data_IF_852748272184
#
_entry.id   IF_852748272184
#
_cell.length_a   1.000
_cell.length_b   1.000
_cell.length_c   1.000
_cell.angle_alpha   90.00
_cell.angle_beta   90.00
_cell.angle_gamma   90.00
#
_symmetry.space_group_name_H-M   'P 1'
#
loop_
_entity.id
_entity.type
_entity.pdbx_description
1 polymer ?
#
# COMPACT_ATOMS: atom_id res chain seq x y z
N UNK A 1 6.90 -26.05 3.77
CA UNK A 1 5.89 -25.14 3.18
C UNK A 1 6.72 -23.67 2.87
N UNK A 2 6.85 -23.97 0.91
CA UNK A 2 7.55 -23.07 0.26
C UNK A 2 7.13 -21.47 0.93
N UNK A 3 8.04 -20.47 0.76
CA UNK A 3 7.46 -19.17 0.66
C UNK A 3 7.37 -18.24 -0.54
N UNK A 4 6.95 -17.47 -1.33
CA UNK A 4 6.68 -17.09 -2.45
C UNK A 4 7.37 -15.96 -2.44
N UNK A 5 7.97 -15.24 -0.95
CA UNK A 5 9.24 -14.31 -0.81
C UNK A 5 9.72 -14.53 0.44
N UNK A 6 10.92 -14.32 0.46
CA UNK A 6 11.82 -14.19 1.61
C UNK A 6 12.49 -12.86 1.71
N UNK A 7 12.18 -12.30 3.25
CA UNK A 7 13.78 -11.17 3.32
C UNK A 7 14.17 -11.62 4.67
N UNK A 8 15.65 -11.75 4.35
CA UNK A 8 16.27 -11.87 5.79
C UNK A 8 17.28 -10.66 5.83
N UNK A 9 17.52 -9.53 7.21
CA UNK A 9 17.99 -8.94 7.54
C UNK A 9 18.58 -7.82 6.03
N UNK A 10 17.57 -7.75 5.51
CA UNK A 10 17.43 -6.70 4.51
C UNK A 10 18.20 -5.46 4.76
N UNK A 11 19.16 -4.93 4.29
CA UNK A 11 19.69 -3.90 4.12
C UNK A 11 19.71 -2.89 2.74
N UNK A 12 20.06 -1.47 2.90
CA UNK A 12 19.97 -0.59 1.27
C UNK A 12 20.38 0.68 2.46
N UNK A 13 21.64 1.03 1.83
CA UNK A 13 22.25 2.62 2.24
C UNK A 13 22.55 2.92 0.68
N UNK A 14 21.94 4.37 0.62
CA UNK A 14 22.36 5.21 -0.33
C UNK A 14 23.30 6.07 -0.09
N UNK A 15 24.86 6.44 -1.20
CA UNK A 15 25.03 7.47 -0.66
C UNK A 15 24.32 8.76 -1.32
N UNK A 16 24.69 9.66 -0.72
CA UNK A 16 24.16 10.43 -1.70
C UNK A 16 25.12 11.83 -1.12
N UNK A 17 24.93 12.74 -2.42
CA UNK A 17 26.13 14.24 -2.19
C UNK A 17 25.69 15.32 -1.72
N UNK A 18 26.11 15.44 -1.06
CA UNK A 18 25.82 17.28 -0.24
C UNK A 18 26.38 18.03 -1.16
N UNK A 19 25.26 18.88 -2.33
CA UNK A 19 25.71 19.45 -2.59
C UNK A 19 25.48 20.84 -1.75
N UNK A 20 26.78 22.08 -1.56
CA UNK A 20 26.40 23.15 -0.87
C UNK A 20 25.80 24.13 -2.26
N UNK A 21 24.67 24.94 -1.44
CA UNK A 21 24.19 26.02 -2.20
C UNK A 21 25.04 26.76 -3.29
N UNK A 22 24.60 27.48 -3.82
CA UNK A 22 25.35 28.25 -5.22
C UNK A 22 26.26 28.05 -5.77
N UNK A 23 26.79 28.80 -6.89
CA UNK A 23 27.96 28.69 -7.35
C UNK A 23 29.32 28.36 -7.34
N UNK A 24 29.62 28.86 -6.12
CA UNK A 24 30.72 28.42 -5.54
C UNK A 24 30.25 27.33 -4.38
N UNK A 25 29.58 26.77 -4.76
CA UNK A 25 29.66 25.73 -3.38
C UNK A 25 29.34 24.52 -4.94
N UNK A 26 28.61 24.59 -6.09
CA UNK A 26 28.77 23.78 -7.21
C UNK A 26 30.38 23.45 -8.10
N UNK A 27 31.24 24.41 -7.66
CA UNK A 27 32.82 24.42 -7.82
C UNK A 27 33.69 23.53 -6.88
N UNK A 28 33.29 23.67 -5.71
CA UNK A 28 33.89 22.98 -4.45
C UNK A 28 33.39 22.03 -4.44
N UNK A 29 32.23 21.61 -4.93
CA UNK A 29 31.93 19.90 -5.09
C UNK A 29 32.58 19.01 -5.90
N UNK A 30 33.09 19.31 -6.93
CA UNK A 30 34.13 19.05 -7.95
C UNK A 30 35.05 18.70 -6.62
N UNK A 31 36.16 19.27 -6.04
CA UNK A 31 37.10 18.91 -5.73
C UNK A 31 36.53 18.27 -4.01
N UNK A 32 35.90 18.36 -3.53
CA UNK A 32 35.49 17.79 -2.23
C UNK A 32 33.65 17.69 -1.67
N UNK A 33 33.47 16.40 -2.60
CA UNK A 33 32.08 16.25 -1.82
C UNK A 33 32.01 15.28 -0.64
N UNK A 34 31.38 15.53 0.15
CA UNK A 34 31.17 14.95 1.39
C UNK A 34 29.74 14.42 0.84
N UNK A 35 29.98 12.88 0.96
CA UNK A 35 29.13 11.98 0.62
C UNK A 35 28.33 11.65 1.93
N UNK A 36 27.31 11.18 2.06
CA UNK A 36 25.90 11.09 2.98
C UNK A 36 25.74 9.88 3.04
N UNK A 37 25.79 8.68 3.98
CA UNK A 37 24.84 8.05 4.11
C UNK A 37 23.35 7.79 4.24
N UNK A 38 22.69 7.47 3.56
CA UNK A 38 21.61 7.32 4.03
C UNK A 38 21.07 6.23 3.88
N UNK A 39 20.38 5.51 5.21
CA UNK A 39 20.21 4.08 5.58
C UNK A 39 18.50 3.73 5.07
N UNK A 40 18.21 3.21 3.54
CA UNK A 40 16.90 3.07 3.67
C UNK A 40 16.29 2.02 4.21
N UNK A 41 16.98 0.74 4.05
CA UNK A 41 16.72 -0.17 5.12
C UNK A 41 17.71 -0.43 6.18
N UNK A 42 16.80 -1.00 7.21
CA UNK A 42 18.16 -1.53 8.52
C UNK A 42 18.24 -2.69 8.67
N UNK A 43 17.97 -3.37 7.98
CA UNK A 43 17.78 -4.93 8.86
C UNK A 43 16.07 -5.74 8.86
N UNK A 44 15.69 -5.32 7.13
CA UNK A 44 13.91 -5.59 7.67
C UNK A 44 14.20 -7.36 7.25
N UNK A 45 13.49 -7.83 7.86
CA UNK A 45 13.11 -9.44 7.56
C UNK A 45 11.30 -10.18 7.45
N UNK A 46 10.83 -10.73 6.63
CA UNK A 46 9.56 -11.02 6.16
C UNK A 46 9.41 -12.01 5.27
N UNK A 47 8.62 -12.34 5.80
CA UNK A 47 8.31 -13.66 4.54
C UNK A 47 6.50 -13.56 4.49
N UNK A 48 6.59 -13.55 2.79
CA UNK A 48 4.90 -13.84 2.18
C UNK A 48 4.91 -15.30 1.82
N UNK A 49 3.23 -16.14 2.07
CA UNK A 49 3.34 -17.51 1.56
C UNK A 49 2.79 -17.18 0.11
N UNK A 50 2.66 -18.48 -0.76
CA UNK A 50 2.08 -18.10 -2.12
C UNK A 50 0.53 -17.84 -2.01
N UNK A 51 -0.39 -17.27 -2.92
CA UNK A 51 -1.52 -16.17 -2.84
C UNK A 51 -1.61 -15.50 -2.08
N UNK A 52 -1.19 -14.88 -1.62
CA UNK A 52 -0.96 -14.24 0.05
C UNK A 52 -1.96 -12.78 -0.88
N UNK A 53 -2.45 -12.43 -0.81
CA UNK A 53 -2.20 -10.65 -0.85
C UNK A 53 -2.08 -9.95 0.38
N UNK A 54 -1.16 -9.00 0.90
CA UNK A 54 -0.14 -8.59 1.63
C UNK A 54 -0.20 -6.73 2.03
N UNK A 55 -0.94 -6.42 2.70
CA UNK A 55 -0.65 -4.94 2.55
C UNK A 55 1.11 -4.19 3.38
N UNK A 56 1.59 -3.44 2.74
CA UNK A 56 3.38 -3.44 2.96
C UNK A 56 2.68 -2.01 3.26
N UNK A 57 2.80 -1.45 4.47
CA UNK A 57 2.49 -0.15 5.24
C UNK A 57 3.60 0.82 5.93
N UNK A 58 3.51 2.23 5.65
CA UNK A 58 4.92 2.73 6.24
C UNK A 58 4.64 4.29 5.65
N UNK A 59 5.28 5.26 6.24
CA UNK A 59 5.53 6.86 6.08
C UNK A 59 5.82 6.97 4.79
N UNK A 60 6.21 7.71 4.56
CA UNK A 60 6.95 8.51 2.96
C UNK A 60 8.36 8.12 3.49
N UNK A 61 9.49 7.93 3.14
CA UNK A 61 10.31 7.51 3.23
C UNK A 61 10.94 6.44 4.26
N UNK A 62 9.96 5.28 4.78
CA UNK A 62 9.69 4.60 5.59
C UNK A 62 10.47 2.99 4.74
N UNK A 63 10.83 2.88 3.38
CA UNK A 63 11.66 2.14 2.32
C UNK A 63 11.20 1.08 1.60
N UNK A 64 9.19 1.57 1.47
CA UNK A 64 8.78 1.07 1.12
C UNK A 64 8.20 0.48 -0.52
N UNK A 65 8.73 1.30 -1.31
CA UNK A 65 9.06 1.92 -2.84
C UNK A 65 10.81 0.81 -3.36
N UNK A 66 11.51 0.96 -2.42
CA UNK A 66 12.75 0.41 -2.23
C UNK A 66 12.48 -0.96 -1.90
N UNK A 67 11.94 -1.72 -0.89
CA UNK A 67 11.61 -2.60 -0.48
C UNK A 67 11.45 -3.81 -1.78
N UNK A 68 10.05 -3.08 -2.92
CA UNK A 68 9.35 -3.57 -4.08
C UNK A 68 10.37 -3.55 -5.15
N UNK A 69 11.43 -2.42 -5.15
CA UNK A 69 12.69 -2.56 -6.04
C UNK A 69 13.64 -3.39 -6.00
N UNK A 70 14.07 -3.92 -5.08
CA UNK A 70 14.73 -4.72 -4.75
C UNK A 70 14.30 -6.18 -4.71
N UNK A 71 13.06 -6.80 -4.22
CA UNK A 71 11.85 -7.90 -4.61
C UNK A 71 11.90 -7.84 -6.11
N UNK A 72 11.88 -7.20 -6.98
CA UNK A 72 11.89 -7.35 -8.13
C UNK A 72 13.11 -7.32 -9.26
N UNK A 73 14.46 -7.02 -8.62
CA UNK A 73 15.30 -7.14 -9.34
C UNK A 73 16.07 -5.75 -9.42
N UNK A 74 14.81 -4.44 -9.67
CA UNK A 74 15.84 -3.73 -9.78
C UNK A 74 16.48 -2.59 -9.30
N UNK A 75 16.56 -3.12 -8.08
CA UNK A 75 17.74 -2.71 -7.04
C UNK A 75 18.88 -3.51 -5.82
N UNK A 76 19.77 -3.53 -6.17
CA UNK A 76 20.48 -4.10 -5.45
C UNK A 76 20.10 -3.89 -3.93
N UNK A 77 20.08 -4.89 -3.12
CA UNK A 77 20.99 -4.77 -1.59
C UNK A 77 22.30 -4.32 -1.15
N UNK A 78 22.64 -3.50 -0.45
CA UNK A 78 23.77 -3.38 0.30
C UNK A 78 23.85 -4.95 1.32
N UNK A 79 23.48 -5.22 1.91
CA UNK A 79 23.91 -7.27 2.31
C UNK A 79 21.75 -7.29 2.96
N UNK A 80 21.94 -8.57 3.25
CA UNK A 80 20.86 -9.52 3.40
C UNK A 80 20.55 -9.68 2.49
N UNK A 81 19.35 -11.53 2.75
CA UNK A 81 19.10 -12.39 1.70
C UNK A 81 17.39 -11.96 1.08
N UNK A 82 17.36 -12.22 -0.20
CA UNK A 82 16.07 -11.94 -0.33
C UNK A 82 16.08 -13.91 -1.38
N UNK A 83 14.71 -13.91 -1.72
CA UNK A 83 14.34 -14.56 -2.21
C UNK A 83 12.75 -14.58 -3.09
N UNK A 84 12.73 -14.76 -4.17
CA UNK A 84 11.35 -14.43 -5.00
C UNK A 84 10.77 -15.68 -5.39
N UNK A 85 9.47 -16.41 -5.29
CA UNK A 85 9.50 -18.03 -6.07
C UNK A 85 10.70 -18.72 -6.17
N UNK A 86 11.58 -18.78 -5.06
CA UNK A 86 13.28 -19.65 -4.73
C UNK A 86 13.44 -19.20 -6.04
N UNK A 87 13.94 -17.40 -6.58
CA UNK A 87 14.86 -17.23 -7.45
C UNK A 87 15.49 -16.38 -6.91
N UNK A 88 17.09 -16.09 -6.88
CA UNK A 88 17.72 -14.33 -6.64
C UNK A 88 17.28 -13.25 -7.35
N UNK A 89 16.68 -12.54 -7.26
CA UNK A 89 16.17 -11.38 -8.14
C UNK A 89 17.28 -10.67 -8.97
N UNK A 90 18.34 -10.57 -8.74
CA UNK A 90 19.75 -10.08 -9.23
C UNK A 90 20.06 -10.60 -10.00
N UNK A 91 19.88 -12.20 -10.25
CA UNK A 91 20.22 -12.61 -11.55
C UNK A 91 19.54 -12.65 -12.37
N UNK A 92 18.24 -11.92 -12.43
CA UNK A 92 17.34 -11.36 -13.70
C UNK A 92 17.26 -12.58 -14.98
N UNK A 93 17.20 -13.96 -14.02
CA UNK A 93 17.37 -15.09 -15.17
C UNK A 93 15.47 -14.58 -15.65
N UNK A 94 15.67 -15.36 -16.92
CA UNK A 94 14.18 -15.23 -17.46
C UNK A 94 13.11 -15.64 -17.32
N UNK A 95 13.24 -16.94 -16.74
CA UNK A 95 12.12 -17.83 -15.45
C UNK A 95 11.68 -16.98 -13.99
N UNK A 96 12.55 -16.40 -13.72
CA UNK A 96 12.20 -15.15 -12.53
C UNK A 96 11.51 -14.48 -12.99
N UNK A 97 12.01 -13.28 -14.30
CA UNK A 97 10.73 -12.19 -15.06
C UNK A 97 9.99 -12.27 -15.52
N UNK A 98 9.81 -13.51 -15.72
CA UNK A 98 8.33 -14.37 -16.39
C UNK A 98 7.36 -14.30 -15.49
N UNK A 99 7.93 -14.87 -14.00
CA UNK A 99 6.73 -14.95 -12.59
C UNK A 99 6.76 -13.83 -11.87
N UNK A 100 7.56 -12.59 -11.98
CA UNK A 100 6.94 -11.02 -11.26
C UNK A 100 6.32 -10.37 -12.00
N UNK A 101 5.94 -9.02 -11.85
CA UNK A 101 5.56 -7.78 -12.10
C UNK A 101 5.31 -7.11 -10.87
N UNK A 102 5.93 -5.81 -11.31
CA UNK A 102 6.07 -4.59 -10.72
C UNK A 102 5.08 -3.34 -11.71
N UNK A 103 4.29 -3.26 -10.71
CA UNK A 103 3.42 -1.84 -11.18
C UNK A 103 3.65 -0.38 -10.03
N UNK A 104 4.24 0.73 -10.74
CA UNK A 104 4.05 2.25 -10.04
C UNK A 104 3.06 2.80 -10.27
N UNK A 105 2.62 3.12 -9.64
CA UNK A 105 1.74 4.19 -9.84
C UNK A 105 1.75 5.76 -10.46
N UNK A 106 2.83 6.07 -9.42
CA UNK A 106 3.54 7.19 -10.42
C UNK A 106 4.49 7.45 -12.14
N UNK A 107 4.48 5.81 -12.42
CA UNK A 107 5.46 5.96 -13.41
C UNK A 107 4.40 4.98 -14.19
N UNK A 108 4.95 5.60 -15.32
CA UNK A 108 4.17 4.81 -17.02
C UNK A 108 5.11 4.09 -17.37
N UNK A 109 4.24 2.27 -18.01
CA UNK A 109 5.34 1.73 -18.16
C UNK A 109 4.96 1.53 -19.60
N UNK A 110 3.77 2.58 -20.27
CA UNK A 110 2.97 2.37 -21.51
C UNK A 110 3.81 3.54 -22.57
N UNK A 111 3.80 2.98 -23.36
CA UNK A 111 4.59 3.92 -24.69
C UNK A 111 3.21 5.14 -24.77
N UNK A 112 3.59 6.39 -23.86
CA UNK A 112 2.57 7.55 -24.49
C UNK A 112 2.25 7.99 -25.64
N UNK A 113 2.57 7.69 -26.63
CA UNK A 113 2.28 8.09 -28.00
C UNK A 113 1.76 6.92 -28.87
N UNK A 114 1.62 5.51 -28.18
CA UNK A 114 1.18 4.68 -29.17
C UNK A 114 -0.28 4.23 -28.26
N UNK A 115 -1.44 3.39 -29.18
CA UNK A 115 -2.32 2.88 -28.45
C UNK A 115 -1.74 1.96 -27.21
N UNK A 116 -2.35 1.90 -26.01
CA UNK A 116 -2.30 0.69 -25.35
C UNK A 116 -1.77 -0.85 -25.50
N UNK A 117 -2.48 -1.45 -26.93
CA UNK A 117 -2.29 -2.62 -27.55
C UNK A 117 -1.02 -2.65 -27.85
N UNK A 118 -0.36 -1.86 -28.56
CA UNK A 118 1.07 -1.87 -29.11
C UNK A 118 2.29 -2.31 -27.70
N UNK A 119 1.42 -1.79 -26.46
CA UNK A 119 2.50 -2.65 -25.53
C UNK A 119 2.17 -3.67 -25.01
N UNK A 120 0.95 -4.16 -25.27
CA UNK A 120 0.59 -5.66 -25.22
C UNK A 120 1.17 -6.62 -25.98
N UNK A 121 0.95 -6.35 -27.39
CA UNK A 121 1.61 -6.95 -28.68
C UNK A 121 3.21 -7.06 -28.10
N UNK A 122 4.12 -6.06 -27.49
CA UNK A 122 5.45 -6.00 -27.14
C UNK A 122 5.86 -7.07 -25.71
N UNK A 123 4.66 -6.84 -24.72
CA UNK A 123 4.82 -7.75 -23.97
C UNK A 123 4.37 -9.02 -24.27
N UNK A 124 3.66 -9.72 -24.98
CA UNK A 124 3.29 -10.77 -25.89
C UNK A 124 4.64 -11.27 -26.05
N UNK A 125 5.51 -10.49 -27.43
CA UNK A 125 6.55 -10.88 -27.51
C UNK A 125 7.99 -11.27 -26.77
N UNK A 126 8.21 -9.93 -25.68
CA UNK A 126 9.14 -10.04 -25.06
C UNK A 126 8.97 -11.80 -23.64
N UNK A 127 8.17 -11.61 -23.07
CA UNK A 127 7.44 -12.63 -22.20
C UNK A 127 7.54 -14.07 -23.22
N UNK A 128 7.08 -14.22 -24.66
CA UNK A 128 6.67 -15.34 -25.48
C UNK A 128 5.70 -15.97 -25.40
N UNK A 129 4.27 -15.14 -25.36
CA UNK A 129 3.08 -15.51 -24.78
C UNK A 129 2.62 -16.10 -25.92
N UNK A 130 2.23 -17.25 -26.05
CA UNK A 130 1.53 -17.77 -27.37
C UNK A 130 0.08 -17.45 -27.63
N UNK A 131 -0.32 -17.03 -28.73
CA UNK A 131 -1.40 -16.58 -29.45
C UNK A 131 -2.60 -16.36 -28.84
N UNK A 132 -2.83 -18.17 -28.34
CA UNK A 132 -3.67 -18.68 -27.81
C UNK A 132 -4.17 -18.53 -26.37
N UNK A 133 -3.08 -17.96 -25.40
CA UNK A 133 -3.42 -17.20 -24.53
C UNK A 133 -2.80 -16.05 -24.24
N UNK A 134 -2.34 -15.28 -24.85
CA UNK A 134 -2.54 -13.65 -25.09
C UNK A 134 -4.07 -13.81 -25.35
N UNK A 135 -4.60 -13.74 -26.58
CA UNK A 135 -6.16 -13.47 -26.58
C UNK A 135 -6.69 -13.81 -25.51
N UNK A 136 -6.43 -14.99 -25.32
CA UNK A 136 -7.47 -15.48 -23.92
C UNK A 136 -7.27 -14.54 -22.73
N UNK A 137 -6.10 -14.04 -22.45
CA UNK A 137 -5.55 -13.24 -21.49
C UNK A 137 -6.28 -11.88 -20.96
N UNK A 138 -6.27 -11.44 -22.46
CA UNK A 138 -6.75 -10.09 -23.15
C UNK A 138 -7.63 -9.72 -22.93
N UNK A 139 -8.72 -10.33 -23.59
CA UNK A 139 -10.23 -10.79 -23.94
C UNK A 139 -10.38 -10.74 -22.24
N UNK A 140 -9.87 -12.10 -20.61
CA UNK A 140 -10.02 -11.52 -19.74
C UNK A 140 -9.90 -10.49 -19.18
N UNK A 141 -9.04 -9.55 -19.19
CA UNK A 141 -8.04 -8.92 -18.58
C UNK A 141 -9.27 -7.42 -19.23
N UNK A 142 -9.32 -7.36 -20.05
CA UNK A 142 -10.01 -6.10 -20.80
C UNK A 142 -11.64 -6.06 -20.37
N UNK A 143 -12.73 -7.49 -20.20
CA UNK A 143 -13.84 -7.51 -19.74
C UNK A 143 -13.11 -7.44 -18.31
N UNK A 144 -12.61 -8.01 -17.67
CA UNK A 144 -12.61 -7.29 -15.86
C UNK A 144 -12.83 -5.73 -16.10
N UNK A 145 -11.96 -4.93 -16.49
CA UNK A 145 -11.61 -3.48 -16.30
C UNK A 145 -12.30 -2.80 -17.00
N UNK A 146 -13.18 -3.18 -18.14
CA UNK A 146 -14.38 -2.85 -19.18
C UNK A 146 -13.85 -1.81 -19.64
N UNK A 147 -12.91 -2.31 -20.68
CA UNK A 147 -11.89 -1.41 -21.32
C UNK A 147 -11.55 -1.41 -22.75
N UNK A 148 -12.20 -2.31 -23.14
CA UNK A 148 -12.68 -2.52 -24.72
C UNK A 148 -12.90 -1.52 -25.62
N UNK A 149 -13.40 -0.53 -25.54
CA UNK A 149 -13.13 0.45 -26.29
C UNK A 149 -12.04 1.20 -26.19
N UNK A 150 -11.10 0.90 -25.26
CA UNK A 150 -10.09 2.00 -25.07
C UNK A 150 -8.80 1.67 -25.64
N UNK A 151 -8.66 0.44 -25.99
CA UNK A 151 -7.82 -0.59 -26.52
C UNK A 151 -6.53 0.41 -27.51
N UNK A 152 -7.43 0.70 -28.73
CA UNK A 152 -7.31 1.46 -29.86
C UNK A 152 -6.86 3.00 -29.65
N UNK A 153 -6.86 3.89 -28.24
CA UNK A 153 -6.88 4.52 -27.37
C UNK A 153 -5.12 5.31 -27.53
N UNK A 154 -4.77 5.92 -27.50
CA UNK A 154 -3.38 6.75 -27.38
C UNK A 154 -3.44 7.08 -26.02
N UNK A 155 -2.08 6.29 -25.56
CA UNK A 155 -2.24 6.23 -23.97
C UNK A 155 -2.35 7.96 -23.04
N UNK A 156 -1.61 9.14 -23.78
CA UNK A 156 -1.66 10.18 -23.36
C UNK A 156 -3.03 10.64 -23.41
N UNK A 157 -4.01 10.25 -24.15
CA UNK A 157 -5.43 10.98 -24.15
C UNK A 157 -6.60 9.98 -23.19
N UNK A 158 -5.95 9.08 -22.23
CA UNK A 158 -6.90 8.39 -21.30
C UNK A 158 -6.38 9.04 -20.21
N UNK A 159 -7.23 8.84 -19.59
CA UNK A 159 -7.63 9.86 -17.87
C UNK A 159 -6.73 8.61 -16.89
N UNK A 160 -6.25 9.41 -16.26
CA UNK A 160 -5.64 8.42 -14.93
C UNK A 160 -5.86 7.48 -14.42
N UNK A 161 -7.47 6.82 -14.58
CA UNK A 161 -7.75 5.72 -13.82
C UNK A 161 -7.79 4.80 -14.85
N UNK A 162 -8.50 5.26 -16.03
CA UNK A 162 -8.08 4.47 -17.79
C UNK A 162 -6.97 3.96 -18.21
N UNK A 163 -5.49 4.59 -17.68
CA UNK A 163 -4.21 4.55 -18.13
C UNK A 163 -3.49 3.72 -17.03
N UNK A 164 -4.34 3.80 -15.98
CA UNK A 164 -3.92 2.79 -14.28
C UNK A 164 -4.26 1.22 -14.99
N UNK A 165 -5.63 1.38 -15.26
CA UNK A 165 -6.29 0.01 -15.89
C UNK A 165 -5.65 -0.60 -16.82
N UNK A 166 -5.00 -0.12 -17.77
CA UNK A 166 -4.20 -0.61 -18.81
C UNK A 166 -2.77 -0.61 -18.45
N UNK A 167 -2.27 -0.06 -17.90
CA UNK A 167 -0.79 -0.57 -17.26
C UNK A 167 -0.64 -1.85 -16.03
N UNK A 168 -2.19 -2.15 -15.63
CA UNK A 168 -2.16 -3.13 -15.26
C UNK A 168 -2.58 -4.63 -16.31
N UNK A 169 -3.13 -4.56 -17.51
CA UNK A 169 -3.34 -5.58 -18.23
C UNK A 169 -1.86 -5.41 -19.05
N UNK A 170 -1.21 -4.72 -19.15
CA UNK A 170 0.41 -5.03 -19.62
C UNK A 170 1.10 -5.52 -18.69
N UNK A 171 0.54 -5.61 -17.00
CA UNK A 171 1.36 -6.18 -16.21
C UNK A 171 1.19 -7.63 -15.61
N UNK A 172 0.16 -7.83 -16.23
CA UNK A 172 -1.05 -9.15 -15.82
C UNK A 172 -1.20 -10.41 -17.10
N UNK A 173 -0.79 -9.39 -18.28
CA UNK A 173 -0.94 -10.29 -19.32
C UNK A 173 -0.47 -12.09 -19.58
N UNK A 174 0.76 -11.68 -19.17
CA UNK A 174 1.94 -13.00 -18.69
C UNK A 174 1.29 -13.56 -17.68
N UNK A 175 0.65 -13.86 -16.89
CA UNK A 175 -0.10 -14.14 -15.43
C UNK A 175 1.33 -14.66 -14.96
N UNK A 176 1.80 -13.28 -13.98
CA UNK A 176 3.05 -13.61 -12.86
C UNK A 176 2.28 -13.67 -11.70
N UNK A 177 3.13 -14.74 -11.09
CA UNK A 177 2.59 -15.33 -9.79
C UNK A 177 2.84 -14.69 -8.63
N UNK A 178 3.75 -13.44 -8.58
CA UNK A 178 3.67 -12.39 -8.06
C UNK A 178 3.48 -11.08 -8.82
N UNK A 179 2.98 -10.50 -7.68
CA UNK A 179 2.72 -8.69 -8.20
C UNK A 179 2.78 -8.25 -6.94
N UNK A 180 4.07 -6.84 -7.48
CA UNK A 180 4.07 -5.38 -6.62
C UNK A 180 3.70 -4.80 -7.27
N UNK A 181 2.67 -4.03 -6.30
CA UNK A 181 1.84 -2.55 -6.52
C UNK A 181 2.15 -1.90 -5.57
N UNK A 182 2.69 -0.74 -6.35
CA UNK A 182 3.73 -0.01 -5.08
C UNK A 182 2.69 1.66 -5.80
N UNK A 183 1.89 2.05 -4.85
CA UNK A 183 0.74 2.83 -4.43
C UNK A 183 -0.52 2.90 -5.81
N UNK A 184 -0.69 2.08 -6.53
CA UNK A 184 -1.74 1.62 -7.55
C UNK A 184 -3.20 2.44 -7.41
N UNK A 185 -3.21 2.89 -6.34
CA UNK A 185 -5.08 3.82 -6.41
C UNK A 185 -4.02 5.02 -6.76
N UNK A 186 -3.19 5.96 -6.12
CA UNK A 186 -2.71 6.91 -6.30
C UNK A 186 -3.61 8.29 -7.24
N UNK A 187 -3.98 9.80 -7.11
CA UNK A 187 -4.62 10.00 -7.85
C UNK A 187 -5.63 9.89 -8.54
N UNK A 188 -6.43 8.75 -8.47
CA UNK A 188 -7.33 8.09 -9.18
C UNK A 188 -8.72 8.60 -7.88
N UNK A 189 -9.65 8.79 -8.68
CA UNK A 189 -11.27 9.29 -8.45
C UNK A 189 -11.44 8.14 -7.07
N UNK A 190 -12.48 8.39 -6.04
CA UNK A 190 -13.39 7.31 -5.56
C UNK A 190 -13.48 5.88 -6.10
N UNK A 191 -14.42 6.20 -7.11
CA UNK A 191 -14.49 5.39 -8.06
C UNK A 191 -13.65 4.41 -8.78
N UNK A 192 -12.87 5.00 -9.38
CA UNK A 192 -11.83 4.28 -10.13
C UNK A 192 -10.71 3.84 -8.96
N UNK A 193 -10.47 3.97 -7.27
CA UNK A 193 -10.49 3.52 -6.71
C UNK A 193 -10.82 2.14 -6.43
N UNK A 194 -11.87 2.11 -6.22
CA UNK A 194 -13.06 1.23 -5.81
C UNK A 194 -13.20 0.04 -6.61
N UNK A 195 -13.29 0.31 -7.90
CA UNK A 195 -13.26 -0.60 -9.11
C UNK A 195 -11.68 -1.13 -9.30
N UNK A 196 -10.53 -0.18 -8.79
CA UNK A 196 -8.96 -0.58 -8.64
C UNK A 196 -8.82 -2.06 -7.93
N UNK A 197 -9.85 -2.18 -6.52
CA UNK A 197 -9.77 -2.90 -5.69
C UNK A 197 -10.70 -3.67 -5.68
N UNK A 198 -12.01 -4.05 -6.54
CA UNK A 198 -12.51 -5.42 -6.80
C UNK A 198 -11.53 -5.70 -7.42
N UNK A 199 -11.23 -5.30 -8.52
CA UNK A 199 -10.45 -6.19 -9.64
C UNK A 199 -9.18 -6.37 -9.25
N UNK A 200 -8.25 -6.12 -8.07
CA UNK A 200 -7.18 -6.50 -7.10
C UNK A 200 -7.50 -7.91 -6.85
N UNK A 201 -8.60 -7.74 -5.57
CA UNK A 201 -9.55 -8.74 -5.05
C UNK A 201 -9.77 -9.81 -6.17
N UNK A 202 -10.66 -9.68 -6.88
CA UNK A 202 -10.84 -10.83 -8.08
C UNK A 202 -9.47 -11.42 -8.66
N UNK A 203 -8.77 -10.82 -8.97
CA UNK A 203 -7.99 -11.26 -10.06
C UNK A 203 -6.95 -12.41 -8.77
N UNK A 204 -6.30 -11.74 -7.60
CA UNK A 204 -5.70 -12.57 -6.35
C UNK A 204 -6.50 -14.15 -6.41
N UNK A 205 -7.92 -13.81 -6.16
CA UNK A 205 -9.02 -14.89 -5.57
C UNK A 205 -8.46 -16.05 -6.99
N UNK A 206 -8.87 -15.59 -8.08
CA UNK A 206 -8.74 -16.17 -9.15
C UNK A 206 -7.49 -17.51 -9.83
N UNK A 207 -6.38 -16.16 -9.77
CA UNK A 207 -5.10 -16.63 -9.95
C UNK A 207 -4.45 -17.33 -9.16
N UNK A 208 -4.60 -17.04 -7.71
CA UNK A 208 -3.75 -17.34 -6.43
C UNK A 208 -2.78 -16.69 -6.81
N UNK A 209 -2.04 -15.35 -7.24
CA UNK A 209 -1.49 -14.37 -7.19
C UNK A 209 -0.85 -14.16 -6.09
N UNK A 210 0.19 -14.42 -5.90
CA UNK A 210 0.86 -13.50 -4.34
C UNK A 210 0.43 -11.92 -4.34
N UNK A 211 -0.04 -10.97 -4.05
CA UNK A 211 0.66 -9.52 -4.17
C UNK A 211 1.03 -8.97 -2.97
N UNK A 212 1.97 -7.77 -2.99
CA UNK A 212 2.37 -7.60 -2.12
C UNK A 212 1.84 -5.81 -2.45
N UNK A 213 1.24 -5.12 -1.94
CA UNK A 213 0.76 -4.09 -2.05
C UNK A 213 1.26 -2.92 -1.19
N UNK A 214 1.80 -1.75 -1.70
CA UNK A 214 1.82 -0.69 -1.16
C UNK A 214 0.51 0.07 -1.41
N UNK A 215 0.50 0.95 0.10
CA UNK A 215 -0.45 2.08 -0.21
C UNK A 215 -0.63 3.06 1.05
N UNK A 216 -0.91 4.11 0.77
CA UNK A 216 -0.91 5.40 1.90
C UNK A 216 -2.39 5.61 2.43
N UNK A 217 -3.25 4.80 1.40
CA UNK A 217 -4.58 5.51 1.81
C UNK A 217 -4.46 3.50 2.56
N UNK A 218 -5.37 3.75 3.63
CA UNK A 218 -5.76 2.73 4.98
C UNK A 218 -7.16 2.05 4.23
N UNK A 219 -7.95 2.54 3.08
CA UNK A 219 -9.43 2.15 2.46
C UNK A 219 -8.99 0.84 1.58
N UNK A 220 -7.73 0.94 0.90
CA UNK A 220 -7.14 -0.03 0.10
C UNK A 220 -7.02 -1.06 1.43
N UNK A 221 -6.20 -0.94 2.12
CA UNK A 221 -5.53 -1.84 2.68
C UNK A 221 -7.16 -2.75 3.83
N UNK A 222 -7.82 -2.32 4.25
CA UNK A 222 -9.00 -2.38 4.81
C UNK A 222 -9.87 -3.65 3.87
N UNK A 223 -10.09 -2.81 2.43
CA UNK A 223 -10.62 -3.91 1.56
C UNK A 223 -9.95 -5.06 1.01
N UNK A 224 -9.04 -5.33 0.86
CA UNK A 224 -7.68 -6.13 0.28
C UNK A 224 -7.11 -6.90 0.67
N UNK A 225 -6.64 -6.23 1.87
CA UNK A 225 -5.30 -7.24 2.96
C UNK A 225 -5.97 -7.64 4.12
N UNK A 226 -5.71 -9.23 4.45
CA UNK A 226 -6.08 -9.55 5.78
C UNK A 226 -4.76 -9.32 6.96
N UNK A 227 -3.83 -9.02 6.00
CA UNK A 227 -2.65 -9.17 6.85
C UNK A 227 -1.67 -8.29 6.32
N UNK A 228 -1.48 -7.74 7.29
CA UNK A 228 -0.31 -6.17 6.58
C UNK A 228 0.84 -5.89 7.27
N UNK A 229 2.18 -5.93 6.58
CA UNK A 229 3.69 -5.02 7.36
C UNK A 229 3.86 -4.18 7.04
N UNK A 230 4.12 -3.78 8.55
CA UNK A 230 4.01 -2.25 8.82
C UNK A 230 5.47 -1.91 8.94
N UNK A 231 6.28 -0.99 7.99
CA UNK A 231 7.82 -0.53 7.71
C UNK A 231 7.67 1.01 8.53
N UNK A 232 8.85 1.46 9.57
CA UNK A 232 9.13 2.96 9.95
C UNK A 232 10.46 2.77 9.73
N UNK A 233 10.87 4.02 9.19
CA UNK A 233 12.47 4.25 9.01
C UNK A 233 13.30 3.35 8.71
N UNK A 234 12.89 1.85 7.62
CA UNK A 234 13.77 1.35 7.56
C UNK A 234 13.58 -0.36 8.01
N UNK A 235 13.07 -0.23 8.98
CA UNK A 235 12.79 -1.46 10.24
C UNK A 235 11.22 -1.97 10.27
N UNK A 236 10.88 -3.08 10.54
CA UNK A 236 9.99 -4.33 10.88
C UNK A 236 9.14 -3.28 11.79
N UNK A 237 8.01 -2.99 11.89
CA UNK A 237 7.69 -2.60 13.27
C UNK A 237 6.27 -3.58 13.41
N UNK A 238 5.37 -4.05 12.49
CA UNK A 238 4.80 -4.91 12.92
C UNK A 238 4.32 -5.79 11.50
N UNK A 239 3.79 -7.19 11.77
CA UNK A 239 3.70 -8.04 11.08
C UNK A 239 2.61 -9.13 11.39
N UNK A 240 1.32 -8.96 10.92
CA UNK A 240 0.20 -9.88 11.10
C UNK A 240 -1.16 -9.42 10.66
N UNK A 241 -2.05 -10.20 11.35
CA UNK A 241 -3.58 -9.64 10.73
C UNK A 241 -4.00 -8.23 11.12
N UNK A 242 -4.58 -7.59 10.36
CA UNK A 242 -5.09 -6.52 10.38
C UNK A 242 -5.72 -5.81 11.29
N UNK A 243 -6.33 -6.94 11.99
CA UNK A 243 -7.33 -7.36 13.31
C UNK A 243 -6.12 -6.68 14.51
N UNK A 244 -5.52 -7.88 14.38
CA UNK A 244 -4.34 -7.40 15.42
C UNK A 244 -3.76 -6.37 15.58
N UNK A 245 -3.71 -5.68 14.62
CA UNK A 245 -2.70 -4.47 14.33
C UNK A 245 -3.65 -3.23 15.44
N UNK A 246 -4.89 -2.89 15.04
CA UNK A 246 -6.19 -2.22 15.90
C UNK A 246 -6.43 -3.13 17.68
N UNK A 247 -6.18 -3.85 17.34
CA UNK A 247 -5.87 -4.52 18.90
C UNK A 247 -4.84 -3.82 19.83
N UNK A 248 -3.78 -4.48 19.36
CA UNK A 248 -2.82 -4.01 19.84
C UNK A 248 -2.40 -2.39 20.07
N UNK A 249 -2.74 -1.72 18.91
CA UNK A 249 -2.66 -0.15 19.34
C UNK A 249 -3.58 0.76 19.39
N UNK A 250 -5.14 0.36 19.49
CA UNK A 250 -5.64 0.71 19.80
C UNK A 250 -6.28 0.78 21.59
N UNK A 251 -5.98 0.95 21.96
CA UNK A 251 -6.33 1.09 23.44
C UNK A 251 -7.67 1.81 23.89
N UNK A 252 -8.48 2.39 22.86
CA UNK A 252 -9.27 2.93 23.03
C UNK A 252 -10.23 3.01 22.03
N UNK A 253 -12.28 3.03 22.12
CA UNK A 253 -13.19 2.73 21.05
C UNK A 253 -13.46 4.35 21.09
N UNK A 254 -14.56 4.28 20.34
CA UNK A 254 -14.98 6.21 19.94
C UNK A 254 -16.73 5.52 20.06
N UNK A 255 -17.03 6.49 20.81
CA UNK A 255 -18.75 6.23 21.29
C UNK A 255 -19.07 7.78 20.24
N UNK A 256 -19.83 7.48 19.17
CA UNK A 256 -20.81 8.75 18.86
C UNK A 256 -21.85 8.67 19.39
N UNK A 257 -22.81 9.77 19.73
CA UNK A 257 -23.65 10.04 20.08
C UNK A 257 -24.16 11.37 19.36
N UNK A 258 -25.71 10.98 19.32
CA UNK A 258 -26.51 12.09 18.85
C UNK A 258 -27.78 12.32 19.52
N UNK A 259 -27.58 13.95 19.58
CA UNK A 259 -29.07 14.37 21.16
C UNK A 259 -29.52 14.90 20.61
N UNK A 260 -30.74 15.18 21.61
CA UNK A 260 -32.19 15.65 21.47
C UNK A 260 -31.78 17.39 21.50
N UNK A 261 -30.66 17.67 22.49
CA UNK A 261 -30.92 18.91 22.78
C UNK A 261 -29.53 19.34 23.17
N UNK A 262 -28.55 20.64 22.82
CA UNK A 262 -27.48 20.95 22.95
C UNK A 262 -27.33 20.78 24.33
N UNK A 263 -25.79 20.27 24.74
CA UNK A 263 -25.23 20.28 26.19
C UNK A 263 -24.20 20.90 26.38
N UNK A 264 -23.47 21.17 27.23
CA UNK A 264 -22.24 21.88 27.71
C UNK A 264 -20.90 20.50 27.20
N UNK A 265 -20.04 20.93 26.71
CA UNK A 265 -19.29 20.03 25.97
C UNK A 265 -18.66 19.76 27.16
N UNK A 266 -18.13 20.21 28.34
CA UNK A 266 -17.44 19.84 29.33
C UNK A 266 -18.12 19.04 30.45
N UNK A 267 -19.60 18.69 30.15
CA UNK A 267 -20.29 17.66 30.90
C UNK A 267 -19.70 16.27 30.43
N UNK A 268 -18.97 15.94 29.42
CA UNK A 268 -18.45 14.76 28.37
C UNK A 268 -17.19 14.49 29.07
N UNK A 269 -16.37 15.54 29.45
CA UNK A 269 -15.14 15.33 30.06
C UNK A 269 -14.97 14.14 31.40
N UNK A 270 -16.16 13.46 31.81
CA UNK A 270 -16.39 13.02 33.34
C UNK A 270 -16.28 11.39 32.12
N UNK A 271 -16.81 11.40 31.19
CA UNK A 271 -17.43 10.17 30.29
C UNK A 271 -16.23 9.45 29.96
N UNK A 272 -15.32 10.31 29.19
CA UNK A 272 -14.17 9.80 28.17
C UNK A 272 -13.18 11.56 27.41
N UNK A 273 -12.54 11.28 26.70
CA UNK A 273 -12.08 12.51 25.62
C UNK A 273 -12.55 13.30 24.47
N UNK A 274 -13.35 14.18 24.82
CA UNK A 274 -14.23 14.72 23.40
C UNK A 274 -13.16 14.73 22.26
N UNK A 275 -13.56 14.27 21.33
CA UNK A 275 -12.37 14.30 20.35
C UNK A 275 -13.21 15.80 19.00
N UNK A 276 -14.43 15.63 18.80
CA UNK A 276 -15.32 16.59 18.47
C UNK A 276 -17.01 16.65 19.25
N UNK A 277 -17.42 18.05 19.45
CA UNK A 277 -18.39 18.41 19.33
C UNK A 277 -18.93 19.22 18.79
N UNK A 278 -20.34 18.88 17.42
CA UNK A 278 -20.69 19.70 16.70
C UNK A 278 -21.95 19.62 16.82
N UNK A 279 -23.48 20.21 17.80
CA UNK A 279 -24.37 19.72 17.76
C UNK A 279 -25.61 19.46 16.20
N UNK A 280 -26.25 18.07 16.19
CA UNK A 280 -26.28 17.07 17.52
C UNK A 280 -25.30 16.27 17.29
N UNK A 281 -23.85 15.92 17.09
CA UNK A 281 -23.32 14.92 17.36
C UNK A 281 -22.44 15.36 17.92
N UNK A 282 -22.06 14.42 18.95
CA UNK A 282 -20.78 13.95 19.90
C UNK A 282 -19.59 12.69 19.67
N UNK A 283 -18.58 13.04 19.95
CA UNK A 283 -17.76 11.91 19.15
C UNK A 283 -16.66 11.92 20.67
N UNK A 284 -16.65 10.53 21.37
CA UNK A 284 -15.92 10.39 22.30
C UNK A 284 -14.95 9.73 22.09
N UNK A 285 -14.18 9.40 22.67
CA UNK A 285 -12.42 8.82 22.89
C UNK A 285 -12.83 8.12 24.62
N UNK A 286 -12.71 6.82 24.70
CA UNK A 286 -12.69 5.67 25.71
C UNK A 286 -12.16 4.84 25.90
N UNK A 287 -11.38 4.34 26.80
CA UNK A 287 -10.68 3.14 26.78
C UNK A 287 -11.42 1.98 26.70
N UNK A 288 -10.65 1.12 25.61
CA UNK A 288 -11.87 -0.35 25.32
C UNK A 288 -12.25 -0.82 26.56
N UNK A 289 -11.95 -1.11 27.86
CA UNK A 289 -12.00 -1.70 28.66
C UNK A 289 -13.72 -0.98 29.84
N UNK A 290 -13.90 0.08 29.33
CA UNK A 290 -15.06 1.21 30.18
C UNK A 290 -15.91 1.69 29.36
N UNK A 291 -15.49 1.35 27.84
CA UNK A 291 -16.82 1.78 26.91
C UNK A 291 -18.13 1.12 27.38
N UNK A 292 -18.54 0.08 27.71
CA UNK A 292 -19.81 -0.09 28.46
C UNK A 292 -20.06 0.73 28.82
N UNK A 293 -19.58 1.05 30.40
CA UNK A 293 -19.63 1.84 31.73
C UNK A 293 -19.80 3.31 30.98
N UNK A 294 -19.49 3.97 30.59
CA UNK A 294 -19.10 5.07 29.43
C UNK A 294 -20.42 5.59 28.67
N UNK A 295 -20.72 3.95 27.65
CA UNK A 295 -22.03 4.11 26.86
C UNK A 295 -23.74 4.02 27.91
N UNK A 296 -23.32 3.59 29.02
CA UNK A 296 -24.59 3.47 29.51
C UNK A 296 -24.30 5.36 30.50
N UNK A 297 -23.57 5.51 30.89
CA UNK A 297 -23.82 6.65 31.50
C UNK A 297 -23.71 7.87 30.49
N UNK A 298 -23.60 7.77 29.28
CA UNK A 298 -24.31 8.40 28.20
C UNK A 298 -25.86 8.51 27.96
N UNK A 299 -26.29 7.52 28.11
CA UNK A 299 -27.60 6.52 27.83
C UNK A 299 -28.45 7.40 28.96
N UNK A 300 -27.49 7.25 30.30
CA UNK A 300 -28.42 7.82 31.13
C UNK A 300 -28.66 9.12 31.79
N UNK A 301 -27.69 9.93 31.70
CA UNK A 301 -27.44 11.12 32.12
C UNK A 301 -27.41 12.29 31.10
N UNK A 302 -27.49 12.16 29.77
CA UNK A 302 -27.80 12.93 28.27
C UNK A 302 -28.36 12.69 27.60
N UNK A 303 -29.28 13.65 26.62
CA UNK A 303 -30.46 13.01 25.90
C UNK A 303 -30.42 12.81 24.74
N UNK A 304 -29.52 11.19 24.79
CA UNK A 304 -28.63 10.68 23.51
C UNK A 304 -30.33 10.20 22.79
N UNK A 305 -30.14 10.89 21.44
CA UNK A 305 -31.89 9.83 20.63
C UNK A 305 -30.88 8.11 20.38
N UNK A 306 -29.28 8.37 19.75
CA UNK A 306 -28.76 7.62 19.08
C UNK A 306 -27.25 7.32 19.28
N UNK A 307 -26.81 6.13 19.94
CA UNK A 307 -25.21 5.63 20.12
C UNK A 307 -24.95 4.74 19.12
N UNK A 308 -23.40 4.72 18.66
CA UNK A 308 -22.89 4.19 18.35
C UNK A 308 -21.61 3.65 18.55
N UNK A 309 -21.06 2.31 18.89
CA UNK A 309 -19.79 2.41 19.28
C UNK A 309 -18.84 1.76 18.34
N UNK A 310 -17.77 2.42 17.95
CA UNK A 310 -16.81 2.38 16.75
C UNK A 310 -15.56 1.21 17.12
N UNK A 311 -14.39 1.01 16.48
CA UNK A 311 -12.98 1.06 16.76
C UNK A 311 -13.09 2.48 16.49
N UNK A 312 -11.46 2.39 16.42
CA UNK A 312 -10.42 3.62 15.91
C UNK A 312 -10.03 3.24 15.11
N UNK A 313 -10.53 4.15 13.99
CA UNK A 313 -10.19 4.43 12.44
C UNK A 313 -8.60 3.72 12.26
N UNK A 314 -8.75 2.88 11.36
CA UNK A 314 -7.35 2.35 11.28
C UNK A 314 -6.00 3.31 11.16
N UNK A 315 -6.80 4.50 10.03
CA UNK A 315 -5.86 5.17 9.77
C UNK A 315 -4.82 6.09 11.14
N UNK A 316 -5.67 6.07 12.05
CA UNK A 316 -5.62 6.75 13.60
C UNK A 316 -4.22 5.54 14.24
N UNK A 317 -4.68 4.72 14.34
CA UNK A 317 -4.05 3.78 14.91
C UNK A 317 -2.47 3.53 14.16
N UNK A 318 -2.34 3.39 12.73
CA UNK A 318 -1.41 3.45 11.61
C UNK A 318 -0.68 5.08 12.20
N UNK A 319 -1.36 6.23 12.06
CA UNK A 319 -0.73 7.08 12.36
C UNK A 319 -0.07 7.71 14.41
N UNK A 320 -0.65 6.65 15.02
CA UNK A 320 -0.39 6.70 16.74
C UNK A 320 0.86 5.82 16.27
N UNK A 321 1.13 4.22 15.43
CA UNK A 321 2.34 3.57 15.03
C UNK A 321 3.04 4.67 14.99
N UNK A 322 3.39 5.29 14.16
CA UNK A 322 4.25 6.36 13.55
C UNK A 322 4.71 7.60 13.99
N UNK A 323 4.15 8.01 15.13
CA UNK A 323 3.97 9.10 15.79
C UNK A 323 4.65 8.94 16.93
N UNK A 324 5.17 7.51 17.33
CA UNK A 324 5.75 7.41 18.65
C UNK A 324 5.61 6.22 19.65
N UNK A 325 4.18 5.74 19.02
CA UNK A 325 3.98 3.91 20.08
C UNK A 325 5.36 3.29 20.21
N UNK A 326 6.69 3.40 19.54
CA UNK A 326 7.80 2.51 19.87
C UNK A 326 9.12 3.23 19.77
N UNK A 327 8.95 4.44 20.05
CA UNK A 327 10.00 4.95 21.01
C UNK A 327 9.95 4.86 22.42
N UNK A 328 10.54 3.39 22.31
CA UNK A 328 10.87 3.16 24.03
C UNK A 328 12.14 1.67 23.88
#
# INVERSE_FOLDING_TARGET
>A
MNKAIIVDRLTKNFEVLEKSPGIKGSISSIFSSTKKKVRALKGLSFSVQPGELVGFIGPNGAGKTTTLKILSGLLYPSSGFVSVMDFDPWEKSHEFLRQISLVMGQKNQLWWDLPAIESFELNKAIYEIPNRDYEKNLDELVSLLGVSKLLKTQVRKLSLGQRMKMELIAALIYKPKVLFLDEPTIGLDLIAQQNLRDFIYEYNKKNEATILLTSHNMNDLVDLARRVIVIDEGRLVFDGALENLTEKFAKEKIIKATLSSEEDIKKFDQIGFVKRYSFPEVIISVPRQTVAIAASELLQNFPVIDLTIEEVPIEEVVRKVFRGGLRK
#
